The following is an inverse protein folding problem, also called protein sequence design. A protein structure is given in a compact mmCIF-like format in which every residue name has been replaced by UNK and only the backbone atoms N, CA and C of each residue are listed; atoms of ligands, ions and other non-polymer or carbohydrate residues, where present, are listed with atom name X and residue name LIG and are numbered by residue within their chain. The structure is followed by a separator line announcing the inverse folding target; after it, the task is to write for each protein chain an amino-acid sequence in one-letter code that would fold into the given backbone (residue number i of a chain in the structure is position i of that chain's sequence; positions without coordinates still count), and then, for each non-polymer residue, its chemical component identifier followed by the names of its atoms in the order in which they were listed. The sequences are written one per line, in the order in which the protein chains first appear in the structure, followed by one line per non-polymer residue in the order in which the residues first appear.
data_IF_522094060008
#
_entry.id   IF_522094060008
#
_cell.length_a   1.000
_cell.length_b   1.000
_cell.length_c   1.000
_cell.angle_alpha   90.00
_cell.angle_beta   90.00
_cell.angle_gamma   90.00
#
_symmetry.space_group_name_H-M   'P 1'
#
loop_
_entity.id
_entity.type
_entity.pdbx_description
1 polymer ?
#
# COMPACT_ATOMS: atom_id res chain seq x y z
N UNK A 1 11.59 3.36 2.54
CA UNK A 1 11.35 3.36 0.83
C UNK A 1 9.66 3.03 1.07
N UNK A 2 8.97 3.88 0.33
CA UNK A 2 7.37 3.80 0.48
C UNK A 2 6.78 3.57 -0.82
N UNK A 3 5.86 2.20 -0.81
CA UNK A 3 4.85 2.33 -2.11
C UNK A 3 3.56 2.22 -2.35
N UNK A 4 2.63 2.81 -2.72
CA UNK A 4 1.30 2.64 -2.81
C UNK A 4 0.37 2.04 -3.92
N UNK A 5 -0.36 0.45 -3.77
CA UNK A 5 -0.71 -0.21 -4.69
C UNK A 5 -2.19 -0.01 -4.71
N UNK A 6 -2.61 -0.04 -6.03
CA UNK A 6 -3.65 0.19 -6.10
C UNK A 6 -4.55 -0.38 -7.72
N UNK A 7 -5.75 -0.81 -7.41
CA UNK A 7 -6.51 -1.33 -8.78
C UNK A 7 -6.31 0.08 -10.22
N UNK A 8 -6.11 0.89 -10.20
CA UNK A 8 -6.07 1.53 -10.87
C UNK A 8 -5.03 1.72 -11.88
N UNK A 9 -5.33 2.09 -13.14
CA UNK A 9 -4.34 1.88 -14.25
C UNK A 9 -3.15 3.02 -14.04
N UNK A 10 -1.96 3.06 -14.94
CA UNK A 10 -0.52 3.58 -14.37
C UNK A 10 -1.02 4.88 -14.88
N UNK A 11 -2.14 5.80 -16.09
CA UNK A 11 -2.07 6.52 -15.88
C UNK A 11 -2.82 7.12 -15.63
N UNK A 12 -4.21 6.76 -14.67
CA UNK A 12 -4.61 7.83 -13.71
C UNK A 12 -4.02 7.77 -12.48
N UNK A 13 -2.98 6.68 -12.34
CA UNK A 13 -2.17 6.83 -11.18
C UNK A 13 -1.32 7.78 -11.23
N UNK A 14 -0.45 8.40 -12.46
CA UNK A 14 0.40 9.33 -12.79
C UNK A 14 -0.23 10.76 -12.32
N UNK A 15 -1.41 10.80 -12.56
CA UNK A 15 -1.98 12.02 -13.17
C UNK A 15 -2.83 12.45 -11.91
N UNK A 16 -2.43 11.55 -10.82
CA UNK A 16 -3.25 11.89 -9.59
C UNK A 16 -2.20 12.20 -8.95
N UNK A 17 -1.13 11.56 -9.01
CA UNK A 17 0.09 11.13 -7.93
C UNK A 17 0.67 12.98 -8.07
N UNK A 18 0.98 13.24 -9.70
CA UNK A 18 1.40 14.77 -10.15
C UNK A 18 0.23 15.82 -9.23
N UNK A 19 -0.98 15.51 -9.60
CA UNK A 19 -2.06 16.17 -9.16
C UNK A 19 -2.00 16.73 -7.78
N UNK A 20 -1.60 15.89 -6.55
CA UNK A 20 -1.46 15.95 -5.05
C UNK A 20 0.01 16.14 -4.53
N UNK A 21 0.81 15.93 -6.07
CA UNK A 21 2.29 16.43 -5.48
C UNK A 21 2.83 14.83 -4.46
N UNK A 22 2.25 14.03 -4.99
CA UNK A 22 2.94 12.85 -4.18
C UNK A 22 4.09 12.42 -4.19
N UNK A 23 4.94 11.92 -3.59
CA UNK A 23 6.63 11.60 -4.03
C UNK A 23 6.83 10.31 -4.53
N UNK A 24 5.69 9.51 -3.48
CA UNK A 24 6.19 7.67 -3.12
C UNK A 24 5.98 7.30 -4.96
N UNK A 25 5.99 6.56 -4.95
CA UNK A 25 6.09 5.62 -6.45
C UNK A 25 4.37 4.70 -5.48
N UNK A 26 4.07 4.86 -6.96
CA UNK A 26 2.35 3.90 -7.05
C UNK A 26 1.85 3.11 -8.03
N UNK A 27 1.83 1.83 -7.66
CA UNK A 27 1.89 0.13 -8.16
C UNK A 27 0.48 0.27 -8.94
N UNK A 28 0.03 -0.25 -10.24
CA UNK A 28 -0.69 -0.51 -10.94
C UNK A 28 -0.98 -2.25 -10.69
N UNK A 29 -1.76 -2.87 -9.58
CA UNK A 29 -2.27 -3.98 -9.43
C UNK A 29 -3.50 -4.38 -10.48
N UNK A 30 -3.43 -4.52 -11.47
CA UNK A 30 -4.46 -4.82 -12.41
C UNK A 30 -5.48 -6.06 -12.08
N UNK A 31 -4.90 -6.91 -11.48
CA UNK A 31 -5.18 -8.45 -11.38
C UNK A 31 -5.50 -8.71 -10.10
N UNK A 32 -5.67 -7.49 -9.19
CA UNK A 32 -5.42 -8.07 -7.65
C UNK A 32 -4.74 -8.86 -7.28
N UNK A 33 -4.08 -9.70 -7.77
CA UNK A 33 -2.84 -10.62 -7.41
C UNK A 33 -2.25 -10.27 -6.19
N UNK A 34 -1.71 -9.14 -6.29
CA UNK A 34 -0.84 -8.01 -5.47
C UNK A 34 -1.90 -8.41 -3.67
N UNK A 35 -2.96 -7.04 -3.76
CA UNK A 35 -4.24 -6.90 -2.78
C UNK A 35 -4.39 -8.58 -2.49
N UNK A 36 -4.46 -9.40 -3.01
CA UNK A 36 -4.97 -10.87 -2.40
C UNK A 36 -3.82 -11.24 -2.07
N UNK A 37 -2.48 -11.08 -2.16
CA UNK A 37 -1.55 -11.99 -1.90
C UNK A 37 -1.17 -11.33 -0.20
N UNK A 38 -1.94 -10.33 -0.17
CA UNK A 38 -1.55 -9.51 1.26
C UNK A 38 -2.74 -9.43 2.01
N UNK A 39 -3.71 -10.14 1.45
CA UNK A 39 -5.32 -9.85 1.85
C UNK A 39 -6.06 -8.71 2.19
N UNK A 40 -5.40 -7.30 1.58
CA UNK A 40 -6.32 -6.31 1.05
C UNK A 40 -7.42 -6.68 -0.08
N UNK A 41 -7.38 -7.69 -0.69
CA UNK A 41 -8.78 -8.15 -1.49
C UNK A 41 -8.78 -9.83 -0.88
N UNK A 42 -10.16 -9.87 -1.24
CA UNK A 42 -10.68 -11.73 -1.18
C UNK A 42 -10.95 -12.14 -2.33
N UNK A 43 -11.17 -10.97 -3.60
CA UNK A 43 -11.37 -12.01 -4.56
C UNK A 43 -10.93 -11.41 -5.75
N UNK A 44 -10.74 -11.68 -7.07
CA UNK A 44 -10.19 -10.93 -8.51
C UNK A 44 -11.24 -10.25 -8.92
N UNK A 45 -12.57 -10.04 -8.71
CA UNK A 45 -13.89 -8.98 -8.96
C UNK A 45 -13.99 -8.01 -8.00
N UNK A 46 -13.25 -8.18 -6.73
CA UNK A 46 -13.61 -7.01 -6.18
C UNK A 46 -12.97 -5.75 -6.64
N UNK A 47 -13.57 -4.40 -6.31
CA UNK A 47 -13.51 -3.15 -6.86
C UNK A 47 -12.74 -2.50 -6.37
N UNK A 48 -12.57 -2.26 -5.01
CA UNK A 48 -11.56 -1.42 -4.55
C UNK A 48 -10.71 -2.43 -3.46
N UNK A 49 -9.15 -1.98 -3.43
CA UNK A 49 -8.60 -2.26 -1.96
C UNK A 49 -9.23 -2.06 -0.46
N UNK A 50 -9.14 -3.22 0.10
CA UNK A 50 -9.23 -3.09 1.39
C UNK A 50 -7.70 -2.52 1.78
N UNK A 51 -8.05 -1.37 3.52
CA UNK A 51 -6.70 -0.79 3.61
C UNK A 51 -5.88 -1.80 4.82
N UNK A 52 -4.67 -2.03 4.00
CA UNK A 52 -3.62 -2.68 4.29
C UNK A 52 -2.27 -2.31 4.21
N UNK A 53 -1.57 -2.06 5.09
CA UNK A 53 0.22 -1.83 4.93
C UNK A 53 1.05 -2.78 5.42
N UNK A 54 2.23 -3.29 4.89
CA UNK A 54 3.13 -3.83 5.14
C UNK A 54 4.24 -3.42 5.59
N UNK A 55 5.09 -4.18 6.15
CA UNK A 55 6.61 -3.22 6.66
C UNK A 55 7.62 -4.86 5.92
N UNK A 56 7.85 -4.85 5.39
CA UNK A 56 8.98 -5.56 4.45
C UNK A 56 10.36 -5.12 5.01
N UNK A 57 11.38 -5.80 5.74
CA UNK A 57 12.86 -5.47 5.95
C UNK A 57 13.71 -6.02 4.73
N UNK A 58 14.88 -5.23 4.84
CA UNK A 58 15.83 -5.23 3.69
C UNK A 58 16.13 -6.98 3.10
N UNK A 59 16.26 -7.72 3.92
CA UNK A 59 15.61 -9.39 3.54
C UNK A 59 14.69 -9.69 2.66
N UNK A 60 13.34 -8.80 2.29
CA UNK A 60 12.18 -8.71 1.86
C UNK A 60 11.10 -10.02 2.45
N UNK A 61 11.14 -9.90 3.93
CA UNK A 61 10.59 -10.63 5.31
C UNK A 61 9.67 -9.57 5.74
N UNK A 62 8.27 -9.79 5.49
CA UNK A 62 7.26 -9.16 5.92
C UNK A 62 7.63 -9.27 7.54
N UNK A 63 7.62 -8.08 8.04
CA UNK A 63 7.94 -7.83 9.78
C UNK A 63 6.74 -7.39 10.66
N UNK A 64 5.99 -6.93 9.90
CA UNK A 64 4.82 -6.56 10.42
C UNK A 64 3.27 -6.01 8.88
N UNK A 65 2.00 -6.28 9.58
CA UNK A 65 1.02 -6.29 8.79
C UNK A 65 0.12 -5.38 9.93
N UNK A 66 -0.55 -3.92 8.76
CA UNK A 66 -1.43 -3.81 9.71
C UNK A 66 -2.70 -3.31 8.84
N UNK A 67 -3.81 -3.22 9.59
CA UNK A 67 -5.25 -3.25 9.30
C UNK A 67 -5.78 -1.92 9.87
N UNK A 68 -5.26 -0.65 9.26
CA UNK A 68 -5.43 0.42 9.95
C UNK A 68 -7.25 1.14 10.40
N UNK A 69 -7.68 1.02 11.24
CA UNK A 69 -8.89 1.49 11.43
C UNK A 69 -9.26 3.23 11.82
N UNK A 70 -7.59 3.71 11.99
CA UNK A 70 -7.37 4.95 12.11
C UNK A 70 -6.53 5.42 10.88
N UNK A 71 -6.96 5.92 10.09
CA UNK A 71 -5.81 6.23 9.01
C UNK A 71 -5.10 7.48 8.58
N UNK A 72 -5.52 8.00 10.43
CA UNK A 72 -4.49 10.13 10.47
C UNK A 72 -3.41 9.47 11.73
N UNK A 73 -3.53 8.40 12.33
CA UNK A 73 -2.83 7.93 13.50
C UNK A 73 -1.45 6.96 12.51
N UNK A 74 -2.00 6.54 11.65
CA UNK A 74 -0.94 5.22 11.31
C UNK A 74 -0.28 5.36 10.68
N UNK A 75 0.18 6.47 9.73
CA UNK A 75 1.91 6.92 9.13
C UNK A 75 2.30 7.19 10.65
N UNK A 76 2.44 7.72 11.57
CA UNK A 76 3.19 7.86 12.55
C UNK A 76 3.77 6.18 13.42
N UNK A 77 2.82 5.77 13.37
CA UNK A 77 2.61 4.12 14.37
C UNK A 77 4.17 3.39 13.17
N UNK A 78 3.72 3.33 12.02
CA UNK A 78 4.70 2.93 10.87
C UNK A 78 6.28 3.77 11.00
N UNK A 79 6.20 4.81 10.76
CA UNK A 79 7.26 5.69 11.06
C UNK A 79 8.07 5.22 12.28
N UNK A 80 7.60 4.83 13.48
CA UNK A 80 8.33 4.40 14.80
C UNK A 80 8.94 3.35 14.14
N UNK A 81 8.37 2.29 14.38
CA UNK A 81 8.62 0.48 13.80
C UNK A 81 9.59 1.15 12.68
N UNK A 82 9.69 1.89 11.41
CA UNK A 82 10.68 1.58 10.83
C UNK A 82 11.62 2.10 11.44
N UNK A 83 12.26 3.45 12.40
CA UNK A 83 13.12 4.00 12.89
C UNK A 83 14.49 3.05 13.98
N UNK A 84 12.96 2.05 14.48
CA UNK A 84 13.71 0.83 15.62
C UNK A 84 14.31 -0.27 15.17
N UNK A 85 14.04 -0.26 13.44
CA UNK A 85 14.17 -1.48 12.51
C UNK A 85 16.54 -1.55 12.48
#
# INVERSE_FOLDING_TARGET
MLLGVTFSDTGALRDWRDAVGLTSDLLCDADRSVAMAYGAAESPEQQKAGRVSVLIDEDGVVTKVYKPSDVSAHPAEVLREVAAS
#
